data_IF_783215132213
#
_entry.id   IF_783215132213
#
_cell.length_a   1.000
_cell.length_b   1.000
_cell.length_c   1.000
_cell.angle_alpha   90.00
_cell.angle_beta   90.00
_cell.angle_gamma   90.00
#
_symmetry.space_group_name_H-M   'P 1'
#
loop_
_entity.id
_entity.type
_entity.pdbx_description
1 polymer ?
#
# COMPACT_ATOMS: atom_id res chain seq x y z
N UNK A 1 17.06 12.42 -15.67
CA UNK A 1 15.82 12.77 -15.23
C UNK A 1 15.41 12.36 -14.00
N UNK A 2 15.52 11.42 -13.39
CA UNK A 2 14.33 10.77 -12.50
C UNK A 2 14.33 11.92 -11.01
N UNK A 3 14.56 13.18 -10.76
CA UNK A 3 14.61 13.84 -9.45
C UNK A 3 13.54 14.69 -9.40
N UNK A 4 13.19 15.05 -10.83
CA UNK A 4 11.81 16.09 -10.76
C UNK A 4 10.24 15.08 -10.71
N UNK A 5 10.79 13.84 -11.23
CA UNK A 5 9.10 13.19 -10.76
C UNK A 5 9.08 12.52 -9.30
N UNK A 6 9.56 12.49 -8.96
CA UNK A 6 10.42 12.35 -7.17
C UNK A 6 9.64 13.26 -6.33
N UNK A 7 9.60 14.34 -6.60
CA UNK A 7 8.32 15.55 -6.17
C UNK A 7 6.98 15.35 -6.88
N UNK A 8 6.28 14.64 -7.49
CA UNK A 8 4.87 14.61 -8.51
C UNK A 8 4.46 13.74 -7.04
N UNK A 9 4.56 14.45 -5.60
CA UNK A 9 3.19 14.06 -4.39
C UNK A 9 2.18 13.97 -4.88
N UNK A 10 1.24 14.92 -5.49
CA UNK A 10 -0.42 14.62 -5.96
C UNK A 10 -0.32 13.41 -6.59
N UNK A 11 0.48 12.80 -7.74
CA UNK A 11 1.06 11.72 -8.06
C UNK A 11 0.61 10.45 -7.82
N UNK A 12 2.29 10.21 -6.45
CA UNK A 12 2.10 9.60 -5.56
C UNK A 12 1.00 9.21 -4.50
N UNK A 13 0.40 10.19 -4.24
CA UNK A 13 -0.79 10.27 -3.06
C UNK A 13 -1.98 9.90 -4.17
N UNK A 14 -1.90 10.07 -5.10
CA UNK A 14 -3.27 9.58 -6.23
C UNK A 14 -2.64 7.70 -6.63
N UNK A 15 -1.68 7.27 -6.62
CA UNK A 15 -1.46 5.98 -6.98
C UNK A 15 -1.73 5.37 -5.78
N UNK A 16 -0.95 5.94 -4.49
CA UNK A 16 -0.82 5.37 -2.88
C UNK A 16 -2.60 5.12 -2.69
N UNK A 17 -3.39 5.93 -3.23
CA UNK A 17 -4.93 6.06 -2.91
C UNK A 17 -5.49 4.68 -4.01
N UNK A 18 -5.59 4.87 -5.07
CA UNK A 18 -5.98 3.85 -5.89
C UNK A 18 -5.57 2.38 -5.47
N UNK A 19 -4.05 2.14 -4.77
CA UNK A 19 -4.34 0.70 -4.10
C UNK A 19 -4.77 0.46 -2.71
N UNK A 20 -4.98 1.49 -2.14
CA UNK A 20 -5.88 1.82 -0.77
C UNK A 20 -7.36 1.34 -0.99
N UNK A 21 -7.95 2.15 -1.92
CA UNK A 21 -9.35 1.81 -2.71
C UNK A 21 -9.46 0.47 -3.08
N UNK A 22 -8.48 0.32 -4.08
CA UNK A 22 -8.67 -2.07 -4.21
C UNK A 22 -8.63 -2.79 -3.22
N UNK A 23 -8.00 -2.07 -2.20
CA UNK A 23 -8.01 -2.93 -0.56
C UNK A 23 -9.06 -2.83 -0.13
N UNK A 24 -9.12 -1.64 0.17
CA UNK A 24 -10.73 -1.02 0.87
C UNK A 24 -11.87 -1.93 0.03
N UNK A 25 -11.91 -2.37 -1.27
CA UNK A 25 -13.07 -3.16 -2.54
C UNK A 25 -12.92 -4.79 -1.92
N UNK A 26 -11.73 -5.35 -1.27
CA UNK A 26 -11.20 -6.34 -1.09
C UNK A 26 -11.16 -6.94 -2.27
N UNK A 27 -10.76 -6.09 -3.13
CA UNK A 27 -9.26 -7.01 -4.41
C UNK A 27 -8.34 -6.93 -4.11
N UNK A 28 -7.48 -8.15 -5.44
CA UNK A 28 -6.38 -8.34 -4.63
C UNK A 28 -4.89 -7.90 -5.13
N UNK A 29 -4.88 -6.77 -4.23
CA UNK A 29 -4.01 -5.73 -4.54
C UNK A 29 -2.28 -6.82 -4.98
N UNK A 30 -2.14 -7.82 -4.39
CA UNK A 30 -0.82 -8.25 -4.70
C UNK A 30 -0.49 -9.01 -6.63
N UNK A 31 -1.76 -9.16 -7.03
CA UNK A 31 -2.42 -9.51 -8.30
C UNK A 31 -2.29 -7.84 -9.05
N UNK A 32 -2.91 -7.34 -8.98
CA UNK A 32 -2.92 -5.74 -9.11
C UNK A 32 -1.14 -5.11 -9.30
N UNK A 33 -0.14 -5.10 -8.10
CA UNK A 33 1.01 -4.81 -8.16
C UNK A 33 1.58 -5.54 -9.14
N UNK A 34 1.73 -7.00 -9.29
CA UNK A 34 2.00 -8.30 -10.12
C UNK A 34 1.86 -7.53 -11.75
N UNK A 35 0.56 -7.72 -11.66
CA UNK A 35 0.30 -7.12 -13.64
C UNK A 35 0.34 -5.53 -14.02
N UNK A 36 1.38 -4.82 -12.94
CA UNK A 36 1.79 -3.39 -13.21
C UNK A 36 2.49 -3.07 -14.83
N UNK A 37 2.38 -2.71 -15.45
CA UNK A 37 2.96 -2.92 -16.64
C UNK A 37 4.40 -2.24 -16.57
N UNK A 38 5.60 -3.31 -17.11
CA UNK A 38 7.41 -2.57 -17.16
C UNK A 38 7.13 -1.28 -17.78
N UNK A 39 6.33 -0.84 -17.93
CA UNK A 39 6.56 0.72 -19.08
C UNK A 39 6.01 1.78 -17.43
N UNK A 40 5.56 1.47 -16.48
CA UNK A 40 5.14 2.52 -15.92
C UNK A 40 6.12 2.10 -14.24
N UNK A 41 7.16 2.29 -14.18
CA UNK A 41 8.17 2.14 -13.17
C UNK A 41 7.89 2.44 -11.72
N UNK A 42 7.38 4.44 -12.27
CA UNK A 42 7.41 4.65 -11.01
C UNK A 42 5.69 4.71 -10.42
N UNK A 43 4.63 3.73 -10.60
CA UNK A 43 3.54 2.76 -10.11
C UNK A 43 3.89 1.99 -9.87
N UNK A 44 5.08 1.23 -10.56
CA UNK A 44 4.98 -0.44 -9.46
C UNK A 44 5.59 0.35 -8.14
N UNK A 45 6.75 0.95 -8.13
CA UNK A 45 7.32 1.34 -6.90
C UNK A 45 6.18 2.13 -5.56
N UNK A 46 5.62 2.99 -6.41
CA UNK A 46 4.18 2.93 -5.40
C UNK A 46 3.43 2.31 -4.94
N UNK A 47 3.00 1.66 -5.88
CA UNK A 47 2.32 0.31 -5.42
C UNK A 47 3.02 -0.70 -4.51
N UNK A 48 4.19 -1.49 -4.89
CA UNK A 48 4.90 -1.97 -4.26
C UNK A 48 5.30 -1.80 -2.65
N UNK A 49 5.66 -0.35 -2.43
CA UNK A 49 5.92 0.89 -1.23
C UNK A 49 4.67 0.27 -0.56
N UNK A 50 3.24 0.52 -1.37
CA UNK A 50 1.96 1.11 -0.68
C UNK A 50 1.95 -0.32 0.36
N UNK A 51 1.70 -1.30 -0.85
CA UNK A 51 1.52 -2.94 -0.53
C UNK A 51 2.69 -3.73 0.74
N UNK A 52 3.66 -2.83 1.17
CA UNK A 52 4.46 -3.28 1.94
C UNK A 52 3.39 -2.84 3.17
N UNK A 53 3.07 -1.27 3.21
CA UNK A 53 2.39 -0.44 4.55
C UNK A 53 1.28 -1.27 4.59
N UNK A 54 0.14 -1.42 3.96
CA UNK A 54 -1.29 -1.94 3.93
C UNK A 54 -1.10 -3.34 4.75
N UNK A 55 -0.45 -4.20 4.29
CA UNK A 55 0.19 -5.82 5.16
C UNK A 55 0.84 -5.77 6.27
N UNK A 56 1.53 -4.50 6.35
CA UNK A 56 1.85 -4.21 8.07
C UNK A 56 1.16 -3.57 8.79
N UNK A 57 -0.05 -3.12 8.49
CA UNK A 57 -0.92 -2.57 9.13
C UNK A 57 -2.01 -3.67 9.33
N UNK A 58 -2.54 -4.29 8.57
CA UNK A 58 -3.40 -5.49 8.44
C UNK A 58 -1.99 -6.83 9.65
N UNK A 59 -1.41 -7.05 9.66
CA UNK A 59 -0.25 -7.67 10.96
C UNK A 59 -0.61 -7.19 12.33
N UNK A 60 -0.65 -5.62 12.00
CA UNK A 60 -0.66 -4.99 13.29
C UNK A 60 -2.30 -5.32 14.18
N UNK A 61 -2.84 -4.86 12.88
CA UNK A 61 -4.59 -5.16 13.93
C UNK A 61 -4.66 -6.74 14.16
N UNK A 62 -4.14 -7.81 13.55
CA UNK A 62 -4.51 -9.08 13.94
C UNK A 62 -3.20 -9.24 15.19
N UNK A 63 -2.57 -8.65 15.43
CA UNK A 63 -1.62 -8.93 16.84
C UNK A 63 -2.07 -7.70 17.28
N UNK A 64 -3.15 -6.68 17.59
CA UNK A 64 -3.64 -6.06 18.43
C UNK A 64 -5.17 -6.54 18.97
N UNK A 65 -5.25 -8.37 18.84
CA UNK A 65 -6.63 -8.62 19.62
C UNK A 65 -6.85 -7.87 21.10
N UNK A 66 -7.97 -7.45 21.44
CA UNK A 66 -7.93 -7.10 22.75
C UNK A 66 -7.06 -7.95 23.91
N UNK A 67 -6.23 -7.08 24.18
CA UNK A 67 -5.29 -7.69 25.83
C UNK A 67 -6.42 -7.73 26.72
N UNK A 68 -6.83 -8.75 27.26
CA UNK A 68 -7.63 -9.31 28.36
C UNK A 68 -7.27 -8.07 29.68
N UNK A 69 -8.15 -7.47 30.07
CA UNK A 69 -7.75 -6.37 31.40
C UNK A 69 -6.41 -7.70 32.16
N UNK A 70 -5.33 -6.58 32.76
CA UNK A 70 -4.53 -7.99 33.61
C UNK A 70 -5.34 -7.83 35.03
N UNK A 71 -6.36 -8.97 35.15
CA UNK A 71 -6.76 -8.68 36.76
C UNK A 71 -5.42 -9.52 37.50
N UNK A 72 -4.80 -8.76 38.08
CA UNK A 72 -4.27 -9.43 39.71
C UNK A 72 -3.73 -8.50 40.67
#
# INVERSE_FOLDING_TARGET
MLWLKRWNFIERARLERELWDAFERQEDIEALVAACPADDPFRQEVWQTTLGRIRKIEKLMVGKGPTPPADS
#
